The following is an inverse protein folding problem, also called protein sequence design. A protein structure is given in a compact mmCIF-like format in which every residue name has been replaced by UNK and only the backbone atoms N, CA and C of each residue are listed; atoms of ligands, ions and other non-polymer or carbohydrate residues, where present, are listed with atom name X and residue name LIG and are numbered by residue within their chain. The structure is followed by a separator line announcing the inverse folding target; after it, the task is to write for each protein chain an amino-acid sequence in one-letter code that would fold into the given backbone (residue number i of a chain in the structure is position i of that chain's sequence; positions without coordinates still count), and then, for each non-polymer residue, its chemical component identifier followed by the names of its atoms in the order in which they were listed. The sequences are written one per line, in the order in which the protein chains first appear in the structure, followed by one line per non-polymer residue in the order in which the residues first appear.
data_IF_111835432420
#
_entry.id   IF_111835432420
#
_cell.length_a   1.000
_cell.length_b   1.000
_cell.length_c   1.000
_cell.angle_alpha   90.00
_cell.angle_beta   90.00
_cell.angle_gamma   90.00
#
_symmetry.space_group_name_H-M   'P 1'
#
loop_
_entity.id
_entity.type
_entity.pdbx_description
1 polymer ?
#
# COMPACT_ATOMS: atom_id res chain seq x y z
N UNK A 1 -6.26 16.80 -1.69
CA UNK A 1 -6.38 15.65 -0.66
C UNK A 1 -5.61 15.33 0.18
N UNK A 2 -6.33 15.14 1.55
CA UNK A 2 -5.38 14.63 2.67
C UNK A 2 -6.16 13.41 2.94
N UNK A 3 -4.93 12.32 3.90
CA UNK A 3 -5.62 11.57 4.03
C UNK A 3 -6.79 11.47 4.92
N UNK A 4 -7.65 12.60 5.73
CA UNK A 4 -9.03 12.66 5.77
C UNK A 4 -10.15 12.22 4.65
N UNK A 5 -9.15 11.99 3.52
CA UNK A 5 -10.51 11.67 2.54
C UNK A 5 -10.71 10.44 2.21
N UNK A 6 -10.30 10.02 2.83
CA UNK A 6 -10.31 8.12 2.96
C UNK A 6 -10.27 7.84 4.03
N UNK A 7 -10.94 8.95 4.86
CA UNK A 7 -11.32 7.94 6.26
C UNK A 7 -12.45 7.24 6.38
N UNK A 8 -13.30 7.15 5.68
CA UNK A 8 -14.23 6.00 5.24
C UNK A 8 -13.96 4.70 4.85
N UNK A 9 -12.49 4.43 4.05
CA UNK A 9 -12.32 3.75 3.39
C UNK A 9 -11.78 2.42 4.56
N UNK A 10 -11.86 1.03 4.42
CA UNK A 10 -11.57 -0.09 5.39
C UNK A 10 -9.79 0.51 5.92
N UNK A 11 -8.77 0.72 5.21
CA UNK A 11 -7.60 0.95 5.64
C UNK A 11 -7.81 1.64 7.41
N UNK A 12 -8.71 2.87 7.06
CA UNK A 12 -8.15 3.50 7.91
C UNK A 12 -9.40 3.57 8.83
N UNK A 13 -10.42 3.12 8.74
CA UNK A 13 -11.54 2.21 9.16
C UNK A 13 -11.10 2.07 11.05
N UNK A 14 -11.60 3.08 12.07
CA UNK A 14 -11.69 3.16 13.30
C UNK A 14 -10.42 3.69 14.05
N UNK A 15 -9.27 4.35 12.99
CA UNK A 15 -8.54 5.71 13.40
C UNK A 15 -8.82 6.71 14.23
N UNK A 16 -8.14 7.41 14.98
CA UNK A 16 -8.93 8.56 15.55
C UNK A 16 -8.36 9.41 14.87
N UNK A 17 -9.64 10.61 14.64
CA UNK A 17 -9.06 11.74 13.66
C UNK A 17 -7.58 12.28 14.34
N UNK A 18 -7.36 12.54 15.44
CA UNK A 18 -5.87 12.56 16.07
C UNK A 18 -4.80 12.10 15.08
N UNK A 19 -5.16 10.84 14.84
CA UNK A 19 -4.09 9.84 14.37
C UNK A 19 -3.77 9.64 12.75
N UNK A 20 -5.41 10.17 12.33
CA UNK A 20 -5.82 10.67 11.00
C UNK A 20 -4.95 11.77 10.41
N UNK A 21 -4.79 13.11 11.59
CA UNK A 21 -3.94 14.18 11.30
C UNK A 21 -3.03 14.26 11.28
N UNK A 22 -2.11 12.87 12.14
CA UNK A 22 -0.26 12.74 12.29
C UNK A 22 -0.32 12.11 11.13
N UNK A 23 -0.96 11.03 10.52
CA UNK A 23 -0.50 10.45 9.18
C UNK A 23 -0.73 11.77 7.82
N UNK A 24 -1.83 12.41 8.18
CA UNK A 24 -1.97 13.78 7.13
C UNK A 24 -0.27 14.56 7.27
N UNK A 25 -0.34 14.38 7.94
CA UNK A 25 1.06 15.84 8.36
C UNK A 25 2.63 14.94 8.04
N UNK A 26 2.60 13.42 7.70
CA UNK A 26 3.96 12.98 7.33
C UNK A 26 3.51 12.27 5.74
N UNK A 27 2.63 12.67 5.02
CA UNK A 27 2.07 11.94 3.87
C UNK A 27 2.41 13.51 2.37
N UNK A 28 3.11 12.80 1.72
CA UNK A 28 3.12 13.70 0.39
C UNK A 28 2.18 13.57 -0.87
N UNK A 29 1.94 14.13 -1.57
CA UNK A 29 1.20 14.32 -2.82
C UNK A 29 1.59 14.12 -3.36
N UNK A 30 1.82 13.37 -4.53
CA UNK A 30 2.86 13.79 -5.99
C UNK A 30 1.97 13.02 -6.91
N UNK A 31 2.18 14.06 -8.39
CA UNK A 31 1.35 13.80 -9.46
C UNK A 31 2.25 13.13 -10.30
N UNK A 32 1.69 12.31 -11.24
CA UNK A 32 2.21 11.46 -11.81
C UNK A 32 2.06 11.60 -13.94
N UNK A 33 2.68 11.44 -14.06
CA UNK A 33 2.55 11.28 -16.03
C UNK A 33 2.51 9.61 -16.07
N UNK A 34 1.57 9.78 -16.84
CA UNK A 34 1.87 8.06 -17.90
C UNK A 34 3.09 7.97 -18.58
N UNK A 35 3.68 6.34 -17.57
CA UNK A 35 4.63 5.81 -18.03
C UNK A 35 5.43 6.45 -16.95
N UNK A 36 5.52 6.83 -15.56
CA UNK A 36 6.09 6.75 -14.41
C UNK A 36 6.76 6.12 -13.87
N UNK A 37 7.62 5.24 -12.95
CA UNK A 37 7.96 4.28 -12.57
C UNK A 37 7.60 4.64 -10.81
N UNK A 38 7.62 4.39 -9.79
CA UNK A 38 6.50 4.73 -8.76
C UNK A 38 7.62 3.81 -7.77
N UNK A 39 7.72 2.49 -8.47
CA UNK A 39 8.63 1.38 -7.78
C UNK A 39 9.16 0.66 -9.08
N UNK A 40 10.21 0.08 -8.72
CA UNK A 40 11.11 -0.80 -9.74
C UNK A 40 11.34 -2.01 -8.70
N UNK A 41 11.04 -3.04 -9.09
CA UNK A 41 10.90 -4.41 -8.30
C UNK A 41 12.92 -4.28 -7.69
N UNK A 42 13.17 -5.12 -6.20
CA UNK A 42 14.18 -5.20 -6.03
C UNK A 42 14.81 -3.67 -5.15
N UNK A 43 14.06 -2.25 -5.55
CA UNK A 43 14.78 -1.40 -4.91
C UNK A 43 14.09 -1.29 -3.61
N UNK A 44 15.04 -0.34 -2.57
CA UNK A 44 14.85 -0.48 -0.76
C UNK A 44 13.42 -0.19 -1.11
N UNK A 45 12.61 -0.83 0.03
CA UNK A 45 11.05 -0.89 0.25
C UNK A 45 11.25 0.77 1.36
N UNK A 46 11.21 2.29 0.64
CA UNK A 46 11.71 2.82 1.27
C UNK A 46 10.19 3.91 1.78
N UNK A 47 9.22 3.55 0.50
CA UNK A 47 7.73 4.18 0.82
C UNK A 47 6.61 3.40 0.47
N UNK A 48 5.41 3.86 1.30
CA UNK A 48 3.95 2.87 1.37
C UNK A 48 3.22 4.19 0.29
N UNK A 49 2.14 3.75 -0.63
CA UNK A 49 1.69 4.31 -1.23
C UNK A 49 0.13 4.17 -1.50
N UNK A 50 -0.61 5.28 -1.47
CA UNK A 50 -2.08 5.36 -1.37
C UNK A 50 -2.84 6.04 -3.12
N UNK A 51 -3.82 5.38 -3.79
CA UNK A 51 -3.61 6.07 -4.73
C UNK A 51 -5.07 7.45 -4.74
N UNK A 52 -5.06 8.26 -4.83
CA UNK A 52 -5.60 8.97 -5.15
C UNK A 52 -6.68 9.03 -6.31
N UNK A 53 -5.94 9.36 -7.32
CA UNK A 53 -6.57 9.44 -8.89
C UNK A 53 -6.02 8.40 -9.67
N UNK A 54 -6.26 7.80 -10.89
CA UNK A 54 -5.23 7.53 -11.73
C UNK A 54 -5.79 5.89 -12.33
N UNK A 55 -4.55 5.79 -12.56
CA UNK A 55 -4.45 3.88 -12.56
C UNK A 55 -2.79 4.00 -12.67
N UNK A 56 -2.82 2.66 -11.60
CA UNK A 56 -1.49 1.95 -10.96
C UNK A 56 -1.31 0.40 -11.53
N UNK A 57 -0.05 0.22 -12.12
CA UNK A 57 -0.24 -1.32 -12.69
C UNK A 57 0.76 -1.77 -11.71
N UNK A 58 0.71 -2.44 -11.02
CA UNK A 58 1.44 -3.26 -10.43
C UNK A 58 2.07 -4.67 -11.22
N UNK A 59 3.15 -4.80 -11.24
CA UNK A 59 3.62 -6.11 -12.30
C UNK A 59 4.78 -6.79 -11.05
N UNK A 60 4.13 -7.96 -10.60
CA UNK A 60 5.27 -9.09 -9.90
C UNK A 60 6.13 -9.99 -10.81
N UNK A 61 7.30 -9.57 -10.29
CA UNK A 61 8.36 -10.50 -11.22
C UNK A 61 7.92 -11.82 -10.45
N UNK A 62 7.18 -12.47 -10.18
CA UNK A 62 7.20 -13.97 -9.63
C UNK A 62 7.34 -15.24 -10.94
N UNK A 63 7.21 -16.36 -10.80
CA UNK A 63 7.08 -17.58 -11.52
C UNK A 63 5.68 -17.74 -12.86
N UNK A 64 4.74 -16.76 -12.03
CA UNK A 64 3.62 -16.19 -12.47
C UNK A 64 3.36 -15.26 -13.54
N UNK A 65 4.37 -14.01 -13.20
CA UNK A 65 4.38 -12.57 -14.09
C UNK A 65 3.04 -11.69 -13.56
N UNK A 66 2.21 -12.40 -12.46
CA UNK A 66 0.97 -11.84 -11.88
C UNK A 66 1.07 -9.84 -12.11
N UNK A 67 0.11 -9.66 -13.25
CA UNK A 67 0.29 -8.47 -13.52
C UNK A 67 -1.17 -7.86 -12.51
N UNK A 68 -1.39 -6.93 -11.95
CA UNK A 68 -2.88 -6.23 -11.57
C UNK A 68 -3.20 -4.68 -11.67
N UNK A 69 -4.02 -4.02 -12.05
CA UNK A 69 -4.23 -3.18 -11.60
C UNK A 69 -5.21 -1.98 -10.63
N UNK A 70 -4.64 -0.98 -10.32
CA UNK A 70 -5.26 -0.13 -9.25
C UNK A 70 -5.88 1.05 -9.61
N UNK A 71 -6.98 1.13 -9.68
CA UNK A 71 -8.01 2.40 -10.40
C UNK A 71 -9.28 2.52 -9.41
N UNK A 72 -8.46 2.05 -7.67
CA UNK A 72 -9.71 2.74 -7.27
C UNK A 72 -9.39 3.81 -5.87
N UNK A 73 -9.52 4.99 -5.80
CA UNK A 73 -9.05 5.82 -4.66
C UNK A 73 -9.32 5.56 -3.30
N UNK A 74 -8.11 5.18 -2.69
CA UNK A 74 -7.67 4.22 -1.39
C UNK A 74 -7.27 3.22 -2.15
N UNK A 75 -6.79 2.82 -2.58
CA UNK A 75 -6.18 1.49 -3.08
C UNK A 75 -4.60 1.69 -2.64
N UNK A 76 -3.63 1.08 -2.15
CA UNK A 76 -2.79 1.30 -1.47
C UNK A 76 -1.41 0.12 -2.27
N UNK A 77 -0.44 0.67 -2.58
CA UNK A 77 0.29 -0.32 -3.04
C UNK A 77 2.09 -0.16 -2.45
N UNK A 78 3.26 -0.80 -2.74
CA UNK A 78 4.67 -0.77 -1.83
C UNK A 78 4.62 -0.84 -0.72
N UNK A 79 3.69 -1.76 0.08
CA UNK A 79 3.10 -2.37 1.41
C UNK A 79 4.36 -3.19 1.91
N UNK A 80 5.70 -3.79 1.05
CA UNK A 80 6.47 -4.47 1.56
C UNK A 80 7.23 -3.67 2.95
N UNK A 81 7.34 -2.41 2.36
CA UNK A 81 7.96 -2.24 3.44
C UNK A 81 7.44 -1.88 5.07
N UNK A 82 5.75 -2.18 5.16
CA UNK A 82 5.08 -2.58 6.35
C UNK A 82 5.25 -3.77 6.92
N UNK A 83 6.10 -4.44 6.06
CA UNK A 83 6.29 -6.24 6.34
C UNK A 83 7.86 -6.05 6.91
N UNK A 84 8.81 -5.33 7.01
CA UNK A 84 10.15 -4.56 7.18
C UNK A 84 11.04 -5.64 6.16
N UNK A 85 10.32 -5.87 5.13
CA UNK A 85 11.34 -6.16 3.81
C UNK A 85 12.26 -5.23 3.41
N UNK A 86 13.44 -5.57 3.06
CA UNK A 86 14.50 -4.75 2.75
C UNK A 86 14.23 -4.40 1.52
N UNK A 87 13.35 -5.22 0.07
CA UNK A 87 13.07 -4.09 -1.24
C UNK A 87 11.68 -5.10 -1.02
N UNK A 88 11.21 -3.78 -1.98
CA UNK A 88 9.69 -4.45 -3.16
C UNK A 88 10.10 -5.92 -3.87
N UNK A 89 8.71 -6.74 -3.97
CA UNK A 89 9.12 -7.72 -4.69
C UNK A 89 7.81 -7.63 -5.75
N UNK A 90 7.80 -5.46 -6.07
CA UNK A 90 7.03 -5.83 -7.45
C UNK A 90 7.34 -4.39 -7.87
N UNK A 91 6.74 -4.28 -9.26
CA UNK A 91 6.82 -2.63 -9.45
C UNK A 91 5.78 -1.82 -9.47
N UNK A 92 5.90 -1.18 -9.43
CA UNK A 92 4.64 0.17 -9.82
C UNK A 92 4.80 0.73 -11.07
N UNK A 93 3.97 0.88 -12.01
CA UNK A 93 4.14 2.27 -13.02
C UNK A 93 2.84 2.91 -13.15
N UNK A 94 2.73 4.61 -13.16
CA UNK A 94 1.39 5.11 -13.85
C UNK A 94 1.38 5.28 -15.15
N UNK A 95 -0.06 4.28 -15.16
CA UNK A 95 -0.54 4.20 -16.29
C UNK A 95 -1.25 5.09 -17.64
N UNK A 96 -2.08 6.15 -16.91
CA UNK A 96 -2.26 7.64 -17.10
C UNK A 96 -1.84 8.48 -16.03
N UNK A 97 -2.30 9.66 -16.35
CA UNK A 97 -1.66 10.64 -15.08
C UNK A 97 -2.52 10.55 -13.95
N UNK A 98 -1.91 10.50 -12.99
CA UNK A 98 -2.64 9.82 -11.21
C UNK A 98 -1.97 10.99 -10.43
N UNK A 99 -2.77 10.14 -9.30
CA UNK A 99 -2.08 11.58 -8.49
C UNK A 99 -1.93 10.47 -6.83
N UNK A 100 -0.78 10.15 -6.42
CA UNK A 100 -0.71 9.58 -5.28
C UNK A 100 -0.16 10.29 -4.11
N UNK A 101 -0.50 9.34 -2.80
CA UNK A 101 0.35 9.90 -1.85
C UNK A 101 1.20 8.90 -1.46
N UNK A 102 2.34 9.41 -1.05
CA UNK A 102 3.73 8.64 -0.18
C UNK A 102 3.66 9.10 1.14
N UNK A 103 3.89 7.90 1.92
CA UNK A 103 3.91 8.04 3.22
C UNK A 103 5.45 7.22 3.41
N UNK A 104 6.84 7.91 3.99
CA UNK A 104 8.15 7.65 4.32
C UNK A 104 7.67 6.39 5.12
N UNK A 105 8.58 5.14 4.99
CA UNK A 105 8.31 3.95 5.88
C UNK A 105 8.76 4.36 7.44
N UNK A 106 10.27 5.04 7.72
CA UNK A 106 10.29 5.73 8.78
C UNK A 106 9.40 6.41 9.39
N UNK A 107 8.60 6.97 8.87
CA UNK A 107 7.67 8.29 9.53
C UNK A 107 6.62 7.78 10.23
N UNK A 108 6.15 6.58 8.78
CA UNK A 108 5.09 5.62 9.32
C UNK A 108 5.48 4.97 10.68
N UNK A 109 6.35 3.80 10.29
CA UNK A 109 7.08 3.32 11.35
C UNK A 109 7.01 4.14 12.96
N UNK A 110 7.66 5.29 13.15
CA UNK A 110 7.43 5.77 14.24
C UNK A 110 6.16 6.18 14.84
N UNK A 111 4.84 6.77 13.59
CA UNK A 111 3.69 7.12 14.25
C UNK A 111 3.13 5.96 14.68
N UNK A 112 3.23 4.66 14.36
CA UNK A 112 2.67 3.16 14.78
C UNK A 112 2.94 2.96 15.50
N UNK A 113 4.05 3.04 16.07
CA UNK A 113 4.84 2.78 17.29
C UNK A 113 4.46 3.82 18.39
N UNK A 114 4.55 5.38 17.92
CA UNK A 114 4.08 6.36 19.32
C UNK A 114 2.84 6.03 19.66
N UNK A 115 1.53 5.52 18.90
CA UNK A 115 0.24 5.33 18.73
C UNK A 115 -0.05 3.88 18.74
N UNK A 116 0.11 3.01 19.74
CA UNK A 116 0.26 1.55 19.50
C UNK A 116 -1.55 1.10 19.08
N UNK A 117 -2.43 1.56 19.72
CA UNK A 117 -4.09 1.45 19.75
C UNK A 117 -4.09 1.32 18.24
N UNK A 118 -3.49 2.84 17.60
CA UNK A 118 -4.02 2.78 16.23
C UNK A 118 -3.12 2.32 15.75
N UNK A 119 -2.01 2.16 15.79
CA UNK A 119 -1.03 1.28 14.86
C UNK A 119 -1.78 0.10 14.82
N UNK A 120 -1.87 -0.39 16.34
CA UNK A 120 -2.38 -1.92 15.83
C UNK A 120 -3.64 -2.04 15.08
N UNK A 121 -4.82 -1.05 15.12
CA UNK A 121 -6.12 -0.90 14.27
C UNK A 121 -5.53 -0.74 12.71
N UNK A 122 -4.31 -0.24 12.39
CA UNK A 122 -4.30 0.24 10.91
C UNK A 122 -3.52 -1.03 10.46
N UNK A 123 -3.03 -1.59 11.27
CA UNK A 123 -1.87 -3.15 10.94
C UNK A 123 -3.05 -4.46 10.55
N UNK A 124 -4.03 -4.22 11.51
CA UNK A 124 -5.44 -5.35 11.50
C UNK A 124 -6.23 -4.72 10.20
N UNK A 125 -6.30 -3.83 9.89
CA UNK A 125 -6.77 -3.01 8.62
C UNK A 125 -6.44 -3.69 7.39
N UNK A 126 -4.82 -3.47 7.40
CA UNK A 126 -4.02 -3.63 6.67
C UNK A 126 -4.03 -5.52 6.13
N UNK A 127 -3.78 -5.85 6.95
CA UNK A 127 -4.11 -7.64 7.10
C UNK A 127 -5.11 -8.45 7.07
N UNK A 128 -6.02 -7.61 7.45
CA UNK A 128 -7.70 -8.18 6.90
C UNK A 128 -7.80 -7.84 5.19
N UNK A 129 -7.27 -6.45 4.85
CA UNK A 129 -7.21 -6.31 3.61
C UNK A 129 -6.58 -7.15 2.11
N UNK A 130 -5.13 -7.25 2.58
CA UNK A 130 -4.38 -8.18 2.34
C UNK A 130 -4.97 -9.78 2.46
N UNK A 131 -5.38 -10.12 3.51
CA UNK A 131 -5.87 -11.44 3.29
C UNK A 131 -7.38 -11.59 2.54
N UNK A 132 -8.07 -10.95 2.83
CA UNK A 132 -9.40 -10.88 1.31
C UNK A 132 -8.56 -10.58 0.38
N UNK A 133 -7.53 -10.00 -0.13
CA UNK A 133 -6.93 -10.05 -1.74
C UNK A 133 -6.88 -11.48 -2.25
N UNK A 134 -5.80 -12.16 -1.03
CA UNK A 134 -5.45 -13.24 -1.11
C UNK A 134 -6.13 -14.37 -1.26
N UNK A 135 -7.38 -14.59 -0.77
CA UNK A 135 -8.21 -15.72 -0.35
C UNK A 135 -9.24 -15.54 -1.96
N UNK A 136 -9.74 -13.98 -2.31
CA UNK A 136 -9.89 -13.92 -3.63
C UNK A 136 -9.65 -14.42 -4.94
N UNK A 137 -8.11 -13.93 -5.20
CA UNK A 137 -7.42 -14.07 -6.29
C UNK A 137 -6.82 -15.75 -6.11
N UNK A 138 -6.67 -16.37 -5.33
CA UNK A 138 -6.34 -17.39 -5.38
C UNK A 138 -6.97 -18.87 -4.64
N UNK A 139 -6.96 -19.90 -5.37
CA UNK A 139 -7.40 -20.99 -5.01
C UNK A 139 -6.71 -21.65 -3.21
N UNK A 140 -7.17 -22.34 -2.85
CA UNK A 140 -6.53 -23.34 -1.77
C UNK A 140 -5.37 -24.12 -2.27
N UNK A 141 -5.30 -24.88 -3.83
CA UNK A 141 -4.55 -24.96 -4.50
C UNK A 141 -3.15 -24.02 -4.42
N UNK A 142 -3.37 -22.73 -4.76
CA UNK A 142 -2.44 -22.27 -5.28
C UNK A 142 -1.69 -21.59 -3.86
N UNK A 143 -2.71 -21.37 -2.77
CA UNK A 143 -2.53 -21.19 -1.32
C UNK A 143 -0.91 -22.16 -0.40
N UNK A 144 -1.57 -23.19 -0.42
CA UNK A 144 -0.79 -24.51 -0.18
C UNK A 144 0.75 -24.48 -0.53
N UNK A 145 1.42 -24.40 -2.06
CA UNK A 145 2.85 -24.03 -2.01
C UNK A 145 3.42 -22.96 -2.10
N UNK A 146 2.64 -21.80 -1.56
CA UNK A 146 3.33 -20.37 -0.99
C UNK A 146 3.48 -20.33 0.22
N UNK A 147 2.84 -21.77 1.19
CA UNK A 147 3.33 -22.07 2.64
C UNK A 147 4.41 -22.57 2.58
N UNK A 148 4.31 -23.91 1.95
CA UNK A 148 5.47 -25.14 2.00
C UNK A 148 6.83 -24.45 1.21
N UNK A 149 6.72 -23.20 1.08
CA UNK A 149 8.14 -22.72 0.29
C UNK A 149 8.62 -22.16 1.13
#
# INVERSE_FOLDING_TARGET
MSIKAFKGQRLFKGLSQDFLAQLDAIAVQESKEKGDILIRNGDPAKNFYLLEEGRICIRAERKNHSVSFLHTPGDFFGWSCLLDRPAYSASAESVIPSRVVRIEKKKLDALLKKDPLNGLTFIKNFADIIGGRFLNTHSAHDWFPAIET
#
